data_IF_799795433011
#
_entry.id   IF_799795433011
#
_cell.length_a   1.000
_cell.length_b   1.000
_cell.length_c   1.000
_cell.angle_alpha   90.00
_cell.angle_beta   90.00
_cell.angle_gamma   90.00
#
_symmetry.space_group_name_H-M   'P 1'
#
loop_
_entity.id
_entity.type
_entity.pdbx_description
1 polymer ?
#
# COMPACT_ATOMS: atom_id res chain seq x y z
N UNK A 1 -29.23 44.08 -13.02
CA UNK A 1 -29.24 43.57 -14.31
C UNK A 1 -27.51 43.20 -14.85
N UNK A 2 -26.75 43.65 -13.99
CA UNK A 2 -25.24 42.95 -13.87
C UNK A 2 -25.41 41.45 -14.02
N UNK A 3 -26.19 41.02 -12.81
CA UNK A 3 -26.14 39.20 -12.61
C UNK A 3 -26.82 38.71 -13.85
N UNK A 4 -27.57 39.00 -14.56
CA UNK A 4 -27.96 38.09 -15.71
C UNK A 4 -27.35 38.37 -17.28
N UNK A 5 -26.48 39.53 -17.17
CA UNK A 5 -25.50 39.48 -17.96
C UNK A 5 -24.22 38.63 -17.97
N UNK A 6 -23.97 38.56 -16.43
CA UNK A 6 -22.66 37.59 -16.18
C UNK A 6 -23.23 35.81 -16.76
N UNK A 7 -24.14 35.68 -16.39
CA UNK A 7 -24.58 34.61 -16.45
C UNK A 7 -25.02 33.83 -17.91
N UNK A 8 -24.86 35.43 -18.72
CA UNK A 8 -24.99 35.15 -20.34
C UNK A 8 -23.60 34.74 -20.75
N UNK A 9 -22.54 34.91 -20.23
CA UNK A 9 -21.29 34.80 -20.25
C UNK A 9 -20.69 33.57 -20.52
N UNK A 10 -21.67 32.64 -19.60
CA UNK A 10 -21.34 30.62 -19.09
C UNK A 10 -20.87 30.34 -19.93
N UNK A 11 -22.17 30.03 -20.94
CA UNK A 11 -21.95 29.03 -22.37
C UNK A 11 -20.56 29.21 -22.88
N UNK A 12 -20.10 30.34 -23.01
CA UNK A 12 -18.51 31.08 -23.73
C UNK A 12 -17.19 30.46 -22.80
N UNK A 13 -17.84 30.49 -20.99
CA UNK A 13 -16.64 30.69 -20.97
C UNK A 13 -16.49 29.05 -19.99
N UNK A 14 -17.62 28.59 -19.98
CA UNK A 14 -17.36 27.45 -19.27
C UNK A 14 -16.39 26.32 -19.69
N UNK A 15 -16.69 26.13 -20.89
CA UNK A 15 -16.02 25.26 -21.64
C UNK A 15 -14.83 25.54 -22.03
N UNK A 16 -13.89 26.45 -21.86
CA UNK A 16 -12.81 26.74 -21.44
C UNK A 16 -11.86 26.55 -20.45
N UNK A 17 -12.79 26.92 -18.93
CA UNK A 17 -12.41 27.11 -18.04
C UNK A 17 -12.13 25.18 -17.52
N UNK A 18 -13.52 24.20 -18.36
CA UNK A 18 -13.53 22.55 -18.01
C UNK A 18 -12.18 22.54 -18.64
N UNK A 19 -12.32 22.95 -20.02
CA UNK A 19 -10.67 22.23 -20.43
C UNK A 19 -9.18 22.63 -19.38
N UNK A 20 -9.42 23.55 -19.07
CA UNK A 20 -8.56 23.95 -18.46
C UNK A 20 -8.04 23.28 -17.01
N UNK A 21 -9.36 23.12 -16.19
CA UNK A 21 -9.24 22.35 -14.85
C UNK A 21 -8.73 20.80 -15.22
N UNK A 22 -9.38 20.35 -16.49
CA UNK A 22 -9.19 19.17 -17.02
C UNK A 22 -7.60 19.11 -17.24
N UNK A 23 -6.97 19.65 -17.69
CA UNK A 23 -5.59 19.60 -17.94
C UNK A 23 -4.82 19.69 -17.20
N UNK A 24 -4.83 20.80 -16.17
CA UNK A 24 -4.44 20.51 -14.61
C UNK A 24 -4.69 19.52 -13.58
N UNK A 25 -5.57 18.85 -13.60
CA UNK A 25 -6.13 17.29 -13.06
C UNK A 25 -4.99 16.29 -13.50
N UNK A 26 -4.95 16.14 -14.54
CA UNK A 26 -3.81 15.70 -15.72
C UNK A 26 -2.75 15.36 -14.95
N UNK A 27 -2.67 17.45 -14.92
CA UNK A 27 -1.10 16.81 -14.64
C UNK A 27 -0.68 16.54 -13.29
N UNK A 28 -1.55 17.12 -12.29
CA UNK A 28 -1.34 16.75 -11.01
C UNK A 28 -1.89 14.82 -10.91
N UNK A 29 -2.33 14.52 -11.54
CA UNK A 29 -2.87 13.02 -11.20
C UNK A 29 -1.21 12.24 -11.96
N UNK A 30 -0.74 12.48 -13.08
CA UNK A 30 0.64 12.41 -13.74
C UNK A 30 1.42 12.49 -12.56
N UNK A 31 2.00 13.55 -11.81
CA UNK A 31 2.88 13.53 -10.47
C UNK A 31 2.35 12.73 -9.51
N UNK A 32 1.15 12.81 -9.15
CA UNK A 32 0.63 11.91 -8.13
C UNK A 32 0.76 10.29 -8.22
N UNK A 33 0.45 9.83 -9.43
CA UNK A 33 0.13 8.39 -10.22
C UNK A 33 1.94 7.77 -9.75
N UNK A 34 3.01 8.63 -10.23
CA UNK A 34 4.25 8.43 -10.01
C UNK A 34 4.76 8.19 -8.45
N UNK A 35 4.16 8.63 -8.02
CA UNK A 35 4.78 8.98 -6.20
C UNK A 35 3.75 7.68 -5.44
N UNK A 36 2.78 7.47 -6.16
CA UNK A 36 1.65 6.05 -5.68
C UNK A 36 2.93 4.77 -6.01
N UNK A 37 3.52 5.35 -7.59
CA UNK A 37 4.06 3.71 -8.14
C UNK A 37 5.28 3.54 -6.88
N UNK A 38 5.91 4.76 -6.92
CA UNK A 38 6.95 5.06 -5.85
C UNK A 38 6.55 4.13 -4.47
N UNK A 39 5.97 4.50 -3.80
CA UNK A 39 5.45 4.40 -2.77
C UNK A 39 5.05 2.87 -2.78
N UNK A 40 4.00 1.89 -3.92
CA UNK A 40 3.99 0.73 -3.48
C UNK A 40 5.15 -0.10 -3.76
N UNK A 41 6.41 0.35 -4.64
CA UNK A 41 7.63 -0.40 -5.02
C UNK A 41 8.30 -0.24 -3.54
N UNK A 42 7.99 0.36 -2.61
CA UNK A 42 8.63 0.93 -0.92
C UNK A 42 8.15 0.10 -0.33
N UNK A 43 6.76 0.03 -0.13
CA UNK A 43 5.97 -1.07 0.55
C UNK A 43 5.90 -2.42 0.35
N UNK A 44 6.22 -2.97 -0.92
CA UNK A 44 6.35 -4.28 -1.74
C UNK A 44 7.69 -4.57 -0.91
N UNK A 45 8.83 -4.00 -1.09
CA UNK A 45 10.04 -4.04 -0.84
C UNK A 45 10.13 -4.08 0.69
N UNK A 46 9.69 -3.41 1.08
CA UNK A 46 10.00 -3.43 3.06
C UNK A 46 8.94 -4.54 3.57
N UNK A 47 7.81 -4.90 2.64
CA UNK A 47 7.62 -6.61 3.53
C UNK A 47 8.03 -7.43 2.54
N UNK A 48 8.47 -7.45 1.42
CA UNK A 48 9.62 -8.65 1.66
C UNK A 48 10.80 -8.61 2.61
N UNK A 49 11.42 -7.40 2.49
CA UNK A 49 12.90 -7.92 3.49
C UNK A 49 12.23 -8.03 5.45
N UNK A 50 10.90 -7.51 5.75
CA UNK A 50 10.72 -8.07 6.85
C UNK A 50 10.21 -9.95 6.59
N UNK A 51 10.06 -10.14 5.66
CA UNK A 51 9.69 -11.49 5.64
C UNK A 51 10.89 -12.30 5.28
N UNK A 52 11.60 -12.04 4.93
CA UNK A 52 13.21 -12.64 4.32
C UNK A 52 13.88 -12.64 5.48
N UNK A 53 13.83 -11.51 6.69
CA UNK A 53 14.48 -11.10 7.96
C UNK A 53 13.75 -12.53 8.69
N UNK A 54 12.63 -12.32 8.53
CA UNK A 54 11.69 -13.92 9.37
C UNK A 54 12.05 -14.86 9.37
N UNK A 55 12.32 -15.25 7.71
CA UNK A 55 12.68 -16.49 7.03
C UNK A 55 14.02 -17.39 7.60
N UNK A 56 15.13 -16.15 7.39
CA UNK A 56 16.14 -16.14 8.24
C UNK A 56 16.16 -16.30 9.71
N UNK A 57 15.69 -15.91 10.46
CA UNK A 57 15.63 -16.08 11.63
C UNK A 57 14.86 -17.46 12.20
N UNK A 58 13.72 -18.16 11.45
CA UNK A 58 13.00 -19.42 11.79
C UNK A 58 14.61 -20.11 11.46
N UNK A 59 15.07 -19.81 10.56
CA UNK A 59 16.34 -21.45 9.58
C UNK A 59 17.48 -20.95 10.81
N UNK A 60 17.62 -20.15 11.39
CA UNK A 60 19.17 -20.20 12.84
C UNK A 60 18.10 -20.43 13.51
N UNK A 61 17.03 -20.65 13.99
CA UNK A 61 16.04 -21.59 15.01
C UNK A 61 16.19 -22.49 15.12
N UNK A 62 16.15 -23.25 13.68
CA UNK A 62 16.03 -24.81 13.40
C UNK A 62 17.44 -25.25 13.51
N UNK A 63 18.80 -24.45 13.16
CA UNK A 63 19.91 -24.62 12.85
C UNK A 63 20.34 -24.97 14.36
N UNK A 64 20.02 -24.33 15.53
CA UNK A 64 20.29 -24.38 16.41
C UNK A 64 20.09 -25.72 17.03
N UNK A 65 21.44 -27.16 17.01
CA UNK A 65 21.28 -28.26 17.15
C UNK A 65 21.82 -28.91 18.54
N UNK A 66 22.18 -27.46 19.33
CA UNK A 66 22.49 -27.73 21.11
C UNK A 66 20.94 -27.79 21.09
N UNK A 67 20.17 -26.62 21.23
CA UNK A 67 19.07 -26.38 21.76
C UNK A 67 17.85 -28.06 21.61
N UNK A 68 18.19 -28.39 20.43
CA UNK A 68 17.29 -29.90 19.53
C UNK A 68 17.98 -31.11 20.56
N UNK A 69 19.01 -31.17 20.53
CA UNK A 69 19.79 -32.34 21.14
C UNK A 69 20.34 -32.28 22.74
N UNK A 70 20.36 -31.01 23.44
CA UNK A 70 20.96 -31.07 24.57
C UNK A 70 19.67 -31.25 25.78
N UNK A 71 18.29 -31.51 25.31
CA UNK A 71 17.22 -31.60 25.84
C UNK A 71 17.54 -33.30 26.16
N UNK A 72 18.01 -34.10 25.42
CA UNK A 72 17.88 -35.66 25.27
C UNK A 72 18.80 -36.17 26.23
N UNK A 73 19.29 -35.10 26.93
CA UNK A 73 20.58 -35.45 28.46
C UNK A 73 20.21 -35.47 29.46
N UNK A 74 19.19 -34.84 29.67
CA UNK A 74 18.69 -34.29 31.25
C UNK A 74 17.23 -34.72 31.42
N UNK A 75 16.56 -35.61 30.36
CA UNK A 75 14.63 -35.60 31.40
C UNK A 75 14.55 -36.92 31.03
N UNK A 76 14.33 -37.31 32.06
CA UNK A 76 13.09 -38.68 32.72
C UNK A 76 11.83 -38.82 31.80
N UNK A 77 11.41 -37.31 31.36
CA UNK A 77 9.59 -36.96 31.12
C UNK A 77 9.56 -36.67 29.81
N UNK A 78 8.24 -38.06 28.78
CA UNK A 78 8.38 -38.14 27.67
C UNK A 78 7.62 -36.94 26.93
N UNK A 79 7.17 -36.36 28.06
CA UNK A 79 6.07 -35.07 27.21
C UNK A 79 6.66 -34.01 27.21
N UNK A 80 7.84 -33.36 27.47
CA UNK A 80 8.17 -32.14 26.96
C UNK A 80 9.26 -32.34 25.66
N UNK A 81 9.61 -33.46 25.32
CA UNK A 81 9.91 -34.08 24.44
C UNK A 81 9.42 -33.80 22.61
N UNK A 82 7.72 -34.56 23.28
CA UNK A 82 7.05 -34.49 22.15
C UNK A 82 6.69 -32.82 22.08
N UNK A 83 6.34 -32.10 23.10
CA UNK A 83 6.28 -30.57 22.63
C UNK A 83 7.19 -30.11 21.89
N UNK A 84 8.98 -30.46 21.92
CA UNK A 84 9.95 -29.37 21.57
C UNK A 84 9.75 -30.24 19.86
N UNK A 85 9.13 -31.78 19.52
CA UNK A 85 9.38 -31.72 18.03
C UNK A 85 8.06 -31.16 17.60
N UNK A 86 6.83 -31.14 18.26
CA UNK A 86 5.70 -30.44 17.54
C UNK A 86 6.39 -29.15 17.59
N UNK A 87 7.09 -28.40 18.46
CA UNK A 87 7.60 -26.83 17.95
C UNK A 87 8.76 -26.68 16.87
N UNK A 88 9.32 -27.69 16.42
CA UNK A 88 10.49 -27.70 15.48
C UNK A 88 9.06 -28.18 14.10
N UNK A 89 8.74 -28.51 13.95
CA UNK A 89 7.63 -29.54 13.29
C UNK A 89 6.88 -28.12 12.63
N UNK A 90 6.33 -27.64 13.83
CA UNK A 90 5.56 -25.97 13.72
C UNK A 90 6.55 -24.73 12.85
N UNK A 91 7.65 -24.98 13.07
CA UNK A 91 8.56 -23.98 12.34
C UNK A 91 9.00 -24.42 11.23
N UNK A 92 9.19 -25.37 11.02
CA UNK A 92 9.54 -26.33 9.43
C UNK A 92 8.27 -25.98 8.63
N UNK A 93 6.78 -26.63 9.42
CA UNK A 93 5.73 -26.12 8.50
C UNK A 93 5.76 -24.11 7.94
N UNK A 94 6.62 -23.50 9.28
CA UNK A 94 6.19 -21.83 8.60
C UNK A 94 7.18 -21.59 7.56
N UNK A 95 7.99 -21.85 7.57
CA UNK A 95 9.08 -21.79 6.84
C UNK A 95 8.47 -22.09 5.58
N UNK A 96 8.08 -22.87 5.31
CA UNK A 96 7.48 -23.86 4.06
C UNK A 96 6.44 -22.91 3.43
N UNK A 97 5.17 -22.32 4.04
CA UNK A 97 4.61 -21.51 3.99
C UNK A 97 4.97 -20.36 3.50
N UNK A 98 6.05 -19.70 3.82
CA UNK A 98 6.64 -18.19 3.93
C UNK A 98 6.66 -17.66 2.70
N UNK A 99 7.05 -18.62 1.46
CA UNK A 99 7.36 -18.12 -0.10
C UNK A 99 5.55 -17.47 -0.44
N UNK A 100 5.00 -18.37 -0.12
CA UNK A 100 3.44 -18.24 -0.10
C UNK A 100 2.91 -16.90 0.03
N UNK A 101 3.36 -17.25 1.21
CA UNK A 101 3.08 -15.68 2.35
C UNK A 101 3.52 -14.48 1.66
N UNK A 102 4.69 -14.46 1.31
CA UNK A 102 5.21 -13.44 0.87
C UNK A 102 4.81 -12.90 -0.98
N UNK A 103 4.58 -13.90 -1.58
CA UNK A 103 4.42 -13.68 -3.21
C UNK A 103 2.90 -13.03 -2.75
N UNK A 104 1.99 -13.55 -1.78
CA UNK A 104 0.51 -13.30 -1.76
C UNK A 104 0.53 -11.59 -1.50
N UNK A 105 1.05 -11.03 -0.18
CA UNK A 105 1.08 -9.87 -0.04
C UNK A 105 1.96 -9.30 -0.63
N UNK A 106 2.91 -9.25 -0.95
CA UNK A 106 3.31 -8.34 -2.34
C UNK A 106 2.02 -8.08 -4.07
N UNK A 107 1.41 -9.15 -3.73
CA UNK A 107 0.11 -9.13 -4.88
C UNK A 107 -0.66 -8.32 -4.60
N UNK A 108 -0.94 -8.57 -2.78
CA UNK A 108 -2.25 -7.75 -2.23
C UNK A 108 -1.71 -6.25 -2.43
N UNK A 109 -0.54 -5.75 -1.83
CA UNK A 109 -0.15 -4.28 -2.24
C UNK A 109 -0.01 -3.74 -4.03
N UNK A 110 0.53 -4.71 -4.70
CA UNK A 110 0.67 -4.35 -6.03
C UNK A 110 -1.08 -4.21 -6.31
N UNK A 111 -2.18 -4.56 -5.98
CA UNK A 111 -3.54 -4.47 -6.25
C UNK A 111 -4.02 -3.46 -5.64
N UNK A 112 -3.79 -3.27 -4.20
CA UNK A 112 -4.08 -1.70 -3.85
C UNK A 112 -3.68 -0.54 -4.41
N UNK A 113 -2.33 -0.64 -4.92
CA UNK A 113 -2.26 1.05 -5.67
C UNK A 113 -2.53 0.74 -7.00
N UNK A 114 -3.14 -0.16 -7.49
CA UNK A 114 -3.54 -0.44 -8.94
C UNK A 114 -4.77 0.48 -9.50
N UNK A 115 -4.48 0.94 -10.90
CA UNK A 115 -5.63 1.42 -11.26
C UNK A 115 -6.10 3.23 -10.64
N UNK A 116 -4.87 3.66 -10.26
CA UNK A 116 -5.60 5.13 -9.42
C UNK A 116 -6.12 6.07 -10.70
N UNK A 117 -7.63 6.19 -9.46
CA UNK A 117 -8.20 7.06 -10.68
C UNK A 117 -8.46 8.37 -10.49
N UNK A 118 -8.47 9.65 -11.00
CA UNK A 118 -8.95 11.11 -10.94
C UNK A 118 -10.10 11.35 -10.61
N UNK A 119 -10.17 11.94 -9.30
CA UNK A 119 -11.63 12.47 -8.87
C UNK A 119 -11.75 14.09 -8.81
N UNK A 120 -12.61 14.71 -9.92
CA UNK A 120 -12.52 16.44 -9.94
C UNK A 120 -13.90 16.27 -9.27
N UNK A 121 -13.57 17.24 -7.95
CA UNK A 121 -14.99 17.53 -7.33
C UNK A 121 -15.59 18.73 -8.04
N UNK A 122 -16.84 19.24 -7.48
CA UNK A 122 -17.78 20.23 -8.12
C UNK A 122 -16.82 20.99 -8.01
N UNK A 123 -16.55 22.59 -9.04
CA UNK A 123 -16.23 23.63 -8.49
C UNK A 123 -17.33 24.57 -8.74
N UNK A 124 -17.29 25.83 -7.70
CA UNK A 124 -17.80 26.97 -8.53
C UNK A 124 -17.21 28.41 -8.78
N UNK A 125 -18.10 29.09 -9.66
CA UNK A 125 -17.50 30.39 -10.52
C UNK A 125 -17.75 31.78 -10.06
N UNK A 126 -16.91 32.19 -9.12
CA UNK A 126 -17.70 33.48 -8.03
C UNK A 126 -17.28 34.98 -9.39
N UNK A 127 -17.98 35.26 -9.54
CA UNK A 127 -17.89 37.12 -9.86
C UNK A 127 -17.68 37.62 -9.15
N UNK A 128 -16.89 38.51 -9.11
CA UNK A 128 -16.24 39.88 -8.30
C UNK A 128 -16.42 40.87 -9.05
N UNK A 129 -17.68 42.07 -8.28
CA UNK A 129 -17.54 42.99 -9.81
C UNK A 129 -17.75 44.07 -8.31
N UNK A 130 -16.92 45.30 -8.94
CA UNK A 130 -16.84 46.20 -8.16
C UNK A 130 -18.36 47.03 -7.67
N UNK A 131 -18.42 47.56 -6.52
CA UNK A 131 -19.69 48.29 -5.76
C UNK A 131 -20.27 49.62 -7.00
N UNK A 132 -19.31 49.61 -7.71
CA UNK A 132 -19.34 51.19 -8.91
C UNK A 132 -19.98 50.68 -10.06
N UNK A 133 -19.82 49.16 -10.66
CA UNK A 133 -20.43 48.53 -11.42
C UNK A 133 -21.35 47.45 -11.21
N UNK A 134 -22.58 47.35 -10.32
CA UNK A 134 -22.92 46.45 -9.63
C UNK A 134 -24.63 46.44 -10.44
#
# INVERSE_FOLDING_TARGET
ETRARLAELWPTLGPSLERQLRTEVDKRFRRLAKELDKRCAEEVAAVGEVLAELERSIRDALDDTEHWEQISLFETQSAEREQLRADRAALEERLAQLPEIRDREQDALRRRYADPVPRLFPAAVAFLVPSALA
#
